data_IF_898917174317
#
_entry.id   IF_898917174317
#
_cell.length_a   1.000
_cell.length_b   1.000
_cell.length_c   1.000
_cell.angle_alpha   90.00
_cell.angle_beta   90.00
_cell.angle_gamma   90.00
#
_symmetry.space_group_name_H-M   'P 1'
#
loop_
_entity.id
_entity.type
_entity.pdbx_description
1 polymer ?
#
# COMPACT_ATOMS: atom_id res chain seq x y z
N UNK A 1 -4.57 -5.54 9.93
CA UNK A 1 -5.70 -5.59 10.78
C UNK A 1 -5.58 -5.28 12.25
N UNK A 2 -4.77 -6.15 12.68
CA UNK A 2 -3.92 -6.60 14.24
C UNK A 2 -3.70 -4.85 14.73
N UNK A 3 -2.32 -4.51 13.77
CA UNK A 3 -1.63 -3.33 14.04
C UNK A 3 -2.22 -1.78 13.63
N UNK A 4 -3.60 -2.04 12.84
CA UNK A 4 -4.57 -0.72 12.64
C UNK A 4 -5.08 -0.47 13.30
N UNK A 5 -5.76 -2.04 14.01
CA UNK A 5 -6.72 -1.83 15.12
C UNK A 5 -5.67 -1.33 16.89
N UNK A 6 -5.13 -0.97 17.00
CA UNK A 6 -3.96 -0.61 17.83
C UNK A 6 -3.76 0.51 17.43
N UNK A 7 -3.10 1.19 16.16
CA UNK A 7 -3.05 2.37 16.33
C UNK A 7 -4.28 2.91 15.80
N UNK A 8 -5.24 3.10 15.67
CA UNK A 8 -6.61 3.84 15.21
C UNK A 8 -7.05 3.64 16.93
N UNK A 9 -6.87 2.52 17.38
CA UNK A 9 -8.38 2.13 19.06
C UNK A 9 -9.81 2.02 18.79
N UNK A 10 -9.96 2.40 17.68
CA UNK A 10 -11.12 2.43 17.58
C UNK A 10 -11.63 1.47 16.29
N UNK A 11 -12.44 -0.06 16.80
CA UNK A 11 -12.87 -1.16 15.87
C UNK A 11 -13.61 -0.63 14.34
N UNK A 12 -14.52 0.71 14.73
CA UNK A 12 -15.22 1.00 13.25
C UNK A 12 -14.38 1.17 11.72
N UNK A 13 -13.03 2.20 12.04
CA UNK A 13 -12.17 2.16 10.78
C UNK A 13 -11.56 0.91 10.47
N UNK A 14 -11.46 0.01 11.79
CA UNK A 14 -10.55 -0.88 11.38
C UNK A 14 -11.68 -2.28 10.69
N UNK A 15 -12.42 -2.09 11.02
CA UNK A 15 -13.78 -3.45 10.15
C UNK A 15 -13.94 -2.53 8.80
N UNK A 16 -13.73 -1.18 8.37
CA UNK A 16 -13.86 -0.77 7.24
C UNK A 16 -13.24 -0.88 6.37
N UNK A 17 -11.98 -0.85 6.53
CA UNK A 17 -10.47 -1.55 6.38
C UNK A 17 -10.26 -2.56 5.70
N UNK A 18 -10.72 -3.50 6.88
CA UNK A 18 -10.51 -5.05 6.86
C UNK A 18 -12.00 -5.42 5.61
N UNK A 19 -13.24 -5.06 5.50
CA UNK A 19 -14.17 -5.40 4.62
C UNK A 19 -13.70 -4.55 3.64
N UNK A 20 -12.76 -4.07 2.65
CA UNK A 20 -11.96 -3.41 1.96
C UNK A 20 -11.39 -4.18 0.95
N UNK A 21 -10.54 -4.85 1.79
CA UNK A 21 -9.77 -6.31 1.07
C UNK A 21 -10.42 -7.15 0.38
N UNK A 22 -11.62 -7.64 0.76
CA UNK A 22 -11.97 -9.04 0.73
C UNK A 22 -12.73 -8.47 -1.28
N UNK A 23 -13.17 -7.03 -1.08
CA UNK A 23 -13.91 -6.25 -1.91
C UNK A 23 -13.00 -6.13 -2.87
N UNK A 24 -12.00 -5.70 -2.90
CA UNK A 24 -10.96 -5.36 -3.75
C UNK A 24 -10.26 -6.49 -4.65
N UNK A 25 -10.26 -7.50 -3.51
CA UNK A 25 -9.30 -8.80 -4.43
C UNK A 25 -10.68 -9.45 -5.42
N UNK A 26 -12.11 -9.36 -5.16
CA UNK A 26 -13.17 -9.79 -5.66
C UNK A 26 -13.20 -8.55 -6.69
N UNK A 27 -13.39 -7.79 -6.68
CA UNK A 27 -12.71 -6.44 -8.44
C UNK A 27 -12.17 -7.15 -8.69
N UNK A 28 -10.91 -7.15 -8.94
CA UNK A 28 -9.25 -7.40 -9.35
C UNK A 28 -9.63 -8.73 -10.45
N UNK A 29 -10.36 -10.01 -9.34
CA UNK A 29 -10.45 -11.31 -10.07
C UNK A 29 -12.08 -10.91 -11.32
N UNK A 30 -12.55 -10.41 -10.83
CA UNK A 30 -13.80 -9.87 -11.36
C UNK A 30 -12.93 -9.02 -13.09
N UNK A 31 -12.22 -8.00 -13.06
CA UNK A 31 -11.70 -7.60 -14.24
C UNK A 31 -10.64 -8.58 -14.87
N UNK A 32 -10.07 -9.79 -13.90
CA UNK A 32 -8.98 -10.56 -14.54
C UNK A 32 -10.07 -11.76 -15.69
N UNK A 33 -11.36 -11.76 -15.19
CA UNK A 33 -12.17 -12.43 -16.12
C UNK A 33 -12.37 -12.22 -16.86
N UNK A 34 -13.25 -10.78 -16.90
CA UNK A 34 -13.36 -9.78 -18.31
C UNK A 34 -12.18 -9.68 -19.02
N UNK A 35 -11.06 -9.90 -18.69
CA UNK A 35 -9.89 -9.69 -19.42
C UNK A 35 -9.14 -11.01 -20.16
N UNK A 36 -9.89 -12.26 -19.61
CA UNK A 36 -9.08 -13.57 -19.99
C UNK A 36 -7.79 -13.71 -19.57
N UNK A 37 -7.66 -13.24 -18.24
CA UNK A 37 -6.37 -13.64 -17.62
C UNK A 37 -6.51 -14.46 -16.59
N UNK A 38 -6.05 -16.13 -16.96
CA UNK A 38 -6.33 -17.22 -16.25
C UNK A 38 -5.31 -17.54 -14.74
N UNK A 39 -6.21 -17.96 -14.00
CA UNK A 39 -5.30 -18.08 -12.75
C UNK A 39 -4.61 -19.06 -13.06
N UNK A 40 -3.24 -18.63 -12.67
CA UNK A 40 -2.00 -19.57 -12.72
C UNK A 40 -1.24 -19.36 -11.57
N UNK A 41 0.13 -19.77 -11.48
CA UNK A 41 0.96 -19.28 -10.30
C UNK A 41 1.14 -17.72 -10.26
N UNK A 42 1.65 -17.21 -11.64
CA UNK A 42 1.99 -16.10 -11.45
C UNK A 42 1.07 -15.33 -11.58
N UNK A 43 -0.31 -15.01 -11.89
CA UNK A 43 -1.43 -14.10 -11.45
C UNK A 43 -1.22 -14.49 -10.13
N UNK A 44 -1.66 -15.82 -9.50
CA UNK A 44 -1.58 -15.88 -7.76
C UNK A 44 -0.88 -15.20 -6.85
N UNK A 45 0.09 -15.31 -7.84
CA UNK A 45 1.45 -14.22 -6.70
C UNK A 45 1.45 -12.71 -7.01
N UNK A 46 0.86 -12.51 -8.28
CA UNK A 46 0.48 -10.92 -8.27
C UNK A 46 -0.62 -10.55 -7.87
N UNK A 47 -1.31 -11.54 -7.67
CA UNK A 47 -2.95 -10.89 -6.58
C UNK A 47 -1.89 -11.30 -5.33
N UNK A 48 -1.63 -11.77 -4.67
CA UNK A 48 -0.82 -11.87 -3.57
C UNK A 48 0.14 -10.48 -3.30
N UNK A 49 1.22 -10.37 -3.81
CA UNK A 49 1.70 -9.17 -4.31
C UNK A 49 0.85 -7.97 -3.97
N UNK A 50 -0.09 -7.88 -4.49
CA UNK A 50 -1.34 -6.90 -4.99
C UNK A 50 -2.01 -6.77 -3.26
N UNK A 51 -2.62 -7.89 -2.88
CA UNK A 51 -3.33 -7.70 -1.34
C UNK A 51 -2.52 -6.57 -0.35
N UNK A 52 -1.03 -6.75 -0.56
CA UNK A 52 -0.27 -6.34 0.29
C UNK A 52 -0.27 -4.71 0.18
N UNK A 53 -0.46 -4.66 -1.14
CA UNK A 53 -0.93 -2.96 -1.44
C UNK A 53 -2.04 -2.00 -1.43
N UNK A 54 -2.82 -3.16 -1.76
CA UNK A 54 -4.51 -3.15 -1.63
C UNK A 54 -4.90 -2.14 -0.06
N UNK A 55 -4.09 -2.50 0.78
CA UNK A 55 -4.91 -2.10 2.06
C UNK A 55 -4.15 -0.51 2.31
N UNK A 56 -3.17 -0.42 1.81
CA UNK A 56 -3.21 1.27 1.77
C UNK A 56 -3.62 2.49 1.55
N UNK A 57 -4.66 2.13 0.03
CA UNK A 57 -5.25 2.98 0.28
C UNK A 57 -6.63 3.37 0.55
N UNK A 58 -6.98 2.33 1.51
CA UNK A 58 -7.94 2.31 2.10
C UNK A 58 -7.57 2.56 3.66
N UNK A 59 -6.34 2.53 4.07
CA UNK A 59 -5.83 3.03 5.58
C UNK A 59 -5.90 4.41 4.96
N UNK A 60 -5.08 5.32 4.27
CA UNK A 60 -4.64 6.61 4.05
C UNK A 60 -6.18 7.03 3.74
N UNK A 61 -7.32 6.72 2.99
CA UNK A 61 -8.90 6.98 2.97
C UNK A 61 -9.38 7.44 4.17
N UNK A 62 -9.31 6.13 5.07
CA UNK A 62 -9.85 6.47 6.19
C UNK A 62 -9.35 6.88 7.34
N UNK A 63 -7.83 7.24 7.76
CA UNK A 63 -7.70 7.56 8.52
C UNK A 63 -7.81 9.20 8.24
N UNK A 64 -7.61 9.79 7.26
CA UNK A 64 -8.14 11.42 6.91
C UNK A 64 -9.60 11.57 7.28
N UNK A 65 -10.56 10.55 6.52
CA UNK A 65 -12.01 10.64 7.39
C UNK A 65 -11.81 10.82 8.35
N UNK A 66 -11.00 9.62 9.48
CA UNK A 66 -11.08 9.76 10.64
C UNK A 66 -10.69 11.02 11.49
N UNK A 67 -9.76 11.96 10.86
CA UNK A 67 -9.10 12.99 11.23
C UNK A 67 -10.59 14.51 11.08
N UNK A 68 -11.31 14.12 10.09
CA UNK A 68 -12.21 15.40 10.30
C UNK A 68 -12.83 14.82 10.80
N UNK A 69 -12.97 13.84 11.02
CA UNK A 69 -14.32 13.27 11.79
C UNK A 69 -14.01 13.60 13.53
N UNK A 70 -12.62 13.92 14.10
CA UNK A 70 -11.90 13.96 14.88
C UNK A 70 -12.09 15.27 15.29
N UNK A 71 -11.67 16.58 14.43
CA UNK A 71 -11.92 18.24 13.88
C UNK A 71 -13.25 18.55 14.24
N UNK A 72 -14.63 17.45 14.56
CA UNK A 72 -16.09 17.76 14.44
C UNK A 72 -16.69 17.74 13.80
N UNK A 73 -16.55 17.52 12.77
CA UNK A 73 -17.19 17.20 11.21
C UNK A 73 -18.44 15.95 11.65
N UNK A 74 -19.59 16.24 10.97
CA UNK A 74 -20.19 15.04 10.30
C UNK A 74 -19.70 14.05 9.58
N UNK A 75 -20.43 13.24 9.82
CA UNK A 75 -19.46 11.67 9.48
C UNK A 75 -19.55 11.51 8.11
N UNK A 76 -20.77 12.44 7.44
CA UNK A 76 -21.02 12.37 5.67
C UNK A 76 -19.74 13.20 5.36
N UNK A 77 -20.01 14.76 6.00
CA UNK A 77 -19.13 15.17 5.26
C UNK A 77 -17.59 15.07 5.55
N UNK A 78 -17.11 14.79 6.91
CA UNK A 78 -15.82 14.16 7.11
C UNK A 78 -15.35 13.30 5.40
N UNK A 79 -16.55 11.96 5.28
CA UNK A 79 -16.20 11.18 4.47
C UNK A 79 -15.74 11.85 2.88
N UNK A 80 -16.67 13.09 2.71
CA UNK A 80 -16.66 13.22 1.44
C UNK A 80 -15.38 14.67 1.50
N UNK A 81 -15.38 15.62 2.08
CA UNK A 81 -13.88 15.91 2.71
C UNK A 81 -12.77 15.43 2.73
N UNK A 82 -12.60 14.07 4.20
CA UNK A 82 -11.36 13.52 3.86
C UNK A 82 -11.00 12.69 2.65
N UNK A 83 -11.99 12.15 1.71
CA UNK A 83 -11.51 11.16 0.58
C UNK A 83 -11.19 11.80 -0.43
N UNK A 84 -11.82 13.50 -0.81
CA UNK A 84 -11.63 14.49 -1.54
C UNK A 84 -10.09 15.12 -1.57
N UNK A 85 -9.70 15.05 -0.20
CA UNK A 85 -8.22 15.98 -0.29
C UNK A 85 -7.22 14.30 -0.73
N UNK A 86 -7.31 13.39 -0.40
CA UNK A 86 -5.98 12.50 -0.33
C UNK A 86 -6.48 11.47 -1.94
N UNK A 87 -7.68 12.02 -3.12
CA UNK A 87 -7.74 10.85 -3.60
C UNK A 87 -6.99 11.55 -4.77
N UNK A 88 -6.25 12.82 -5.02
CA UNK A 88 -5.30 12.70 -6.23
C UNK A 88 -3.87 12.29 -6.01
N UNK A 89 -3.51 12.65 -4.88
CA UNK A 89 -2.49 12.20 -4.25
C UNK A 89 -2.23 10.36 -4.33
N UNK A 90 -3.56 9.78 -4.25
CA UNK A 90 -3.48 8.18 -4.27
C UNK A 90 -3.76 7.58 -5.87
N UNK A 91 -4.22 8.58 -6.63
CA UNK A 91 -4.74 8.71 -8.03
C UNK A 91 -3.33 8.35 -8.32
N UNK A 92 -2.33 9.79 -8.30
CA UNK A 92 -1.03 9.57 -8.61
C UNK A 92 -0.18 8.65 -8.46
N UNK A 93 0.03 8.25 -7.11
CA UNK A 93 0.76 7.02 -6.23
C UNK A 93 -0.07 5.62 -7.23
N UNK A 94 -0.74 5.37 -7.43
CA UNK A 94 -1.70 4.25 -7.89
C UNK A 94 -1.04 3.91 -9.50
N UNK A 95 -1.14 4.90 -10.48
CA UNK A 95 -0.53 5.16 -11.66
C UNK A 95 0.75 4.96 -11.63
N UNK A 96 1.77 5.99 -10.56
CA UNK A 96 3.11 5.59 -10.75
C UNK A 96 3.36 3.83 -10.31
N UNK A 97 2.89 3.31 -9.32
CA UNK A 97 2.96 1.77 -9.66
C UNK A 97 2.68 1.32 -10.58
N UNK A 98 1.69 1.10 -11.03
CA UNK A 98 1.47 0.33 -12.20
C UNK A 98 2.44 1.21 -13.51
N UNK A 99 2.65 2.02 -13.59
CA UNK A 99 3.81 2.26 -14.48
C UNK A 99 5.09 1.85 -14.14
N UNK A 100 5.62 1.21 -12.96
CA UNK A 100 6.77 0.39 -12.96
C UNK A 100 7.08 -1.23 -13.40
N UNK A 101 5.24 -1.80 -13.49
CA UNK A 101 4.93 -2.60 -14.29
C UNK A 101 4.87 -2.91 -15.48
N UNK A 102 5.03 -1.44 -15.73
CA UNK A 102 4.52 -1.42 -17.46
C UNK A 102 5.46 -2.06 -18.34
N UNK A 103 7.42 -2.15 -18.31
CA UNK A 103 8.26 -2.84 -18.83
C UNK A 103 8.01 -4.42 -18.77
N UNK A 104 7.46 -4.79 -18.11
CA UNK A 104 7.53 -6.33 -18.23
C UNK A 104 6.38 -6.67 -19.03
N UNK A 105 5.44 -5.78 -20.08
CA UNK A 105 4.40 -6.30 -20.45
C UNK A 105 5.37 -6.27 -22.12
N UNK A 106 6.22 -5.47 -22.15
CA UNK A 106 7.51 -4.95 -23.22
C UNK A 106 8.33 -6.61 -23.48
N UNK A 107 8.52 -7.27 -22.38
CA UNK A 107 9.41 -8.37 -22.44
C UNK A 107 9.31 -9.39 -23.70
N UNK A 108 10.16 -10.58 -24.15
CA UNK A 108 9.47 -11.04 -25.31
C UNK A 108 10.29 -12.63 -24.50
N UNK A 109 10.04 -13.20 -25.48
CA UNK A 109 10.17 -15.10 -25.37
C UNK A 109 9.46 -15.24 -24.37
N UNK A 110 9.95 -16.59 -23.17
CA UNK A 110 9.59 -17.21 -22.38
C UNK A 110 9.34 -16.73 -20.77
N UNK A 111 9.99 -15.17 -20.98
CA UNK A 111 9.81 -14.43 -19.49
C UNK A 111 8.34 -13.96 -20.07
N UNK A 112 8.39 -13.09 -20.81
CA UNK A 112 6.89 -12.53 -21.19
C UNK A 112 5.91 -13.43 -20.80
N UNK A 113 5.55 -14.41 -21.24
CA UNK A 113 4.59 -15.49 -20.48
C UNK A 113 4.47 -16.02 -19.29
N UNK A 114 5.46 -15.60 -18.24
CA UNK A 114 5.80 -15.33 -16.74
C UNK A 114 5.12 -14.22 -16.09
N UNK A 115 6.10 -13.19 -16.74
CA UNK A 115 5.81 -11.99 -16.19
C UNK A 115 4.28 -11.32 -16.74
N UNK A 116 4.09 -11.63 -17.86
CA UNK A 116 2.84 -10.64 -18.09
C UNK A 116 1.70 -10.71 -17.20
N UNK A 117 1.62 -12.09 -17.09
CA UNK A 117 -0.29 -12.68 -16.35
C UNK A 117 0.58 -11.86 -14.41
N UNK A 118 1.26 -11.53 -14.41
CA UNK A 118 2.01 -11.27 -13.14
C UNK A 118 2.08 -9.40 -13.12
N UNK A 119 2.07 -9.16 -13.76
CA UNK A 119 1.92 -7.16 -14.35
C UNK A 119 0.64 -6.81 -14.16
N UNK A 120 -0.15 -7.94 -15.02
CA UNK A 120 -1.51 -7.26 -15.28
C UNK A 120 -2.13 -7.37 -14.06
N UNK A 121 -2.02 -8.36 -13.36
CA UNK A 121 -2.94 -8.55 -12.08
C UNK A 121 -2.38 -8.39 -11.09
N UNK A 122 -0.94 -7.67 -10.91
CA UNK A 122 -1.02 -6.15 -9.77
C UNK A 122 -1.61 -4.99 -10.15
N UNK A 123 -1.73 -5.00 -11.59
CA UNK A 123 -2.43 -3.52 -12.13
C UNK A 123 -3.84 -3.14 -11.85
N UNK A 124 -4.43 -4.74 -12.16
CA UNK A 124 -6.04 -4.56 -12.09
C UNK A 124 -5.87 -4.60 -10.46
N UNK A 125 -5.50 -5.49 -9.75
CA UNK A 125 -5.70 -5.39 -8.25
C UNK A 125 -5.37 -4.26 -7.69
N UNK A 126 -4.58 -3.29 -8.28
CA UNK A 126 -4.30 -1.75 -7.70
C UNK A 126 -5.27 -0.52 -8.01
N UNK A 127 -5.74 -1.22 -9.55
CA UNK A 127 -7.37 -0.55 -10.53
C UNK A 127 -8.42 -0.56 -9.19
N UNK A 128 -8.54 -1.94 -8.62
CA UNK A 128 -9.40 -2.64 -7.86
C UNK A 128 -9.42 -1.64 -6.67
N UNK A 129 -8.20 -1.61 -6.28
CA UNK A 129 -8.59 -0.89 -4.63
C UNK A 129 -8.76 0.50 -4.55
N UNK A 130 -8.15 1.01 -5.76
CA UNK A 130 -8.45 2.69 -5.94
C UNK A 130 -10.12 2.40 -6.00
N UNK A 131 -10.40 2.32 -6.93
CA UNK A 131 -12.05 2.09 -7.15
C UNK A 131 -12.56 1.72 -5.42
N UNK A 132 -12.16 1.21 -4.80
CA UNK A 132 -12.87 0.17 -3.50
C UNK A 132 -13.03 1.71 -2.69
N UNK A 133 -11.51 2.43 -2.42
CA UNK A 133 -10.57 3.11 -1.44
C UNK A 133 -11.47 4.35 -2.06
N UNK A 134 -11.92 4.74 -2.59
CA UNK A 134 -12.62 6.21 -3.49
C UNK A 134 -14.02 6.03 -3.61
N UNK A 135 -14.80 4.39 -3.15
CA UNK A 135 -16.32 4.47 -2.95
C UNK A 135 -16.90 4.04 -2.30
N UNK A 136 -16.46 2.52 -1.76
CA UNK A 136 -16.81 1.86 -0.59
C UNK A 136 -16.27 2.33 0.81
N UNK A 137 -15.10 2.81 1.07
CA UNK A 137 -14.50 3.13 2.09
C UNK A 137 -15.20 4.47 2.52
N UNK A 138 -15.38 5.30 1.67
CA UNK A 138 -16.29 6.71 2.14
C UNK A 138 -17.55 6.52 2.71
N UNK A 139 -18.34 5.43 1.74
CA UNK A 139 -19.44 5.25 1.84
C UNK A 139 -20.47 4.56 3.09
N UNK A 140 -19.23 3.70 3.42
CA UNK A 140 -19.18 2.77 4.90
C UNK A 140 -18.42 3.76 5.66
N UNK A 141 -17.59 4.31 5.87
CA UNK A 141 -17.23 5.52 6.78
C UNK A 141 -17.93 6.09 7.37
N UNK A 142 -18.68 7.02 6.49
CA UNK A 142 -19.75 7.67 6.27
C UNK A 142 -21.43 7.02 7.60
N UNK A 143 -21.25 5.90 7.47
CA UNK A 143 -22.18 5.08 8.42
C UNK A 143 -21.57 4.65 9.38
N UNK A 144 -20.20 3.82 9.77
CA UNK A 144 -19.90 3.28 10.82
C UNK A 144 -19.49 4.53 12.21
N UNK A 145 -18.73 5.72 11.41
CA UNK A 145 -18.26 6.38 11.85
C UNK A 145 -19.22 7.44 13.06
N UNK A 146 -20.63 7.71 12.35
CA UNK A 146 -21.55 8.50 13.21
C UNK A 146 -21.36 8.52 15.04
N UNK A 147 -21.44 7.16 15.07
CA UNK A 147 -20.85 7.29 16.74
C UNK A 147 -19.23 7.58 17.37
N UNK A 148 -18.25 7.70 16.87
CA UNK A 148 -17.09 8.06 17.10
C UNK A 148 -16.59 9.43 18.31
N UNK A 149 -16.53 8.27 19.37
CA UNK A 149 -15.99 9.57 20.34
C UNK A 149 -14.47 9.72 20.16
N UNK A 150 -14.16 10.68 20.59
CA UNK A 150 -12.51 11.30 20.88
C UNK A 150 -11.96 10.13 21.48
N UNK A 151 -10.78 9.48 21.12
CA UNK A 151 -10.30 8.51 21.76
C UNK A 151 -8.94 9.10 21.96
N UNK A 152 -8.24 9.84 23.13
CA UNK A 152 -7.01 10.09 23.48
C UNK A 152 -6.12 9.31 23.92
N UNK A 153 -4.98 9.14 22.65
CA UNK A 153 -4.04 8.11 22.82
C UNK A 153 -2.37 8.41 23.81
N UNK A 154 -2.44 9.02 24.79
CA UNK A 154 -1.40 9.26 25.50
C UNK A 154 -0.13 8.34 25.25
N UNK A 155 -0.40 6.87 24.42
CA UNK A 155 1.10 6.39 24.11
C UNK A 155 1.40 6.63 22.89
N UNK A 156 0.71 6.89 21.84
CA UNK A 156 1.12 7.18 20.71
C UNK A 156 1.42 8.73 20.51
N UNK A 157 0.64 9.80 21.89
CA UNK A 157 1.41 10.95 21.81
C UNK A 157 2.77 11.20 22.11
N UNK A 158 3.32 10.30 23.04
CA UNK A 158 4.55 9.96 23.31
C UNK A 158 5.78 9.53 22.48
N UNK A 159 5.12 8.50 21.53
CA UNK A 159 5.66 8.30 19.83
C UNK A 159 5.89 9.28 19.44
N UNK A 160 5.05 9.73 19.19
CA UNK A 160 4.41 11.39 18.03
C UNK A 160 5.96 12.42 18.57
N UNK A 161 5.70 12.86 20.41
CA UNK A 161 6.83 13.39 20.76
C UNK A 161 8.07 13.09 20.62
N UNK A 162 8.35 11.71 19.96
CA UNK A 162 9.59 11.66 20.40
C UNK A 162 10.14 11.63 19.14
N UNK A 163 9.43 11.14 17.90
CA UNK A 163 9.47 11.05 16.64
C UNK A 163 9.31 13.15 15.96
N UNK A 164 8.44 13.33 16.88
CA UNK A 164 9.21 15.23 16.89
C UNK A 164 10.10 15.74 16.97
N UNK A 165 10.79 15.32 18.24
CA UNK A 165 12.30 15.53 18.39
C UNK A 165 13.12 14.79 17.62
N UNK A 166 13.15 13.79 17.43
CA UNK A 166 14.32 13.39 16.27
C UNK A 166 14.50 14.09 14.90
N UNK A 167 12.65 14.44 14.74
CA UNK A 167 12.93 15.23 13.31
C UNK A 167 13.11 16.64 13.08
N UNK A 168 12.88 17.11 13.97
CA UNK A 168 13.72 18.50 14.49
C UNK A 168 14.88 18.45 14.55
N UNK A 169 15.67 17.53 15.54
CA UNK A 169 16.85 17.19 15.05
C UNK A 169 17.68 16.97 13.62
N UNK A 170 17.13 16.14 12.99
CA UNK A 170 17.44 15.69 11.44
C UNK A 170 17.26 17.72 10.65
N UNK A 171 16.39 18.34 10.68
CA UNK A 171 16.23 19.04 9.71
C UNK A 171 17.17 19.98 10.50
N UNK A 172 17.19 20.04 11.78
CA UNK A 172 18.57 20.94 12.37
C UNK A 172 19.81 21.21 11.75
N UNK A 173 20.31 19.25 11.59
CA UNK A 173 21.37 18.89 11.46
C UNK A 173 21.20 18.28 9.83
N UNK A 174 20.91 19.23 8.67
CA UNK A 174 20.07 18.17 7.56
C UNK A 174 21.22 17.53 6.35
N UNK A 175 22.44 17.87 7.07
CA UNK A 175 23.47 17.41 6.43
C UNK A 175 24.09 15.67 7.08
N UNK A 176 23.39 15.37 8.23
CA UNK A 176 23.93 14.40 8.98
C UNK A 176 23.44 13.29 8.10
N UNK A 177 21.78 13.38 8.29
CA UNK A 177 20.88 12.43 8.12
C UNK A 177 21.32 12.12 5.95
N UNK A 178 21.72 12.79 5.46
CA UNK A 178 22.14 12.60 4.18
C UNK A 178 23.43 12.30 3.82
N UNK A 179 24.40 12.47 4.94
CA UNK A 179 25.46 11.79 4.95
C UNK A 179 25.60 10.14 5.57
N UNK A 180 24.60 9.83 6.26
CA UNK A 180 24.53 8.91 6.66
C UNK A 180 24.27 7.89 5.40
N UNK A 181 23.05 8.33 4.83
CA UNK A 181 21.81 8.00 3.52
C UNK A 181 23.10 7.22 2.21
N UNK A 182 24.32 8.37 2.17
CA UNK A 182 24.95 8.21 0.95
C UNK A 182 26.31 6.79 1.73
N UNK A 183 26.57 7.47 2.76
CA UNK A 183 27.44 6.19 3.49
C UNK A 183 27.24 4.63 3.16
N UNK A 184 25.63 4.58 3.75
CA UNK A 184 24.97 3.67 3.94
C UNK A 184 25.35 2.77 2.16
N UNK A 185 24.61 3.58 1.14
CA UNK A 185 24.33 3.11 -0.28
C UNK A 185 25.95 3.00 -0.70
N UNK A 186 27.13 3.46 -0.68
CA UNK A 186 28.29 3.16 -1.04
C UNK A 186 28.37 1.85 -0.19
N UNK A 187 28.56 1.87 1.09
CA UNK A 187 28.25 0.07 1.74
C UNK A 187 28.11 -0.09 0.83
N UNK A 188 26.27 -0.72 0.77
CA UNK A 188 25.40 -1.61 -0.11
C UNK A 188 25.74 -2.00 -1.61
N UNK A 189 26.20 -0.83 -2.02
CA UNK A 189 27.81 -1.27 -3.22
C UNK A 189 28.33 -1.94 -3.44
N UNK A 190 29.14 -1.57 -2.63
CA UNK A 190 31.09 -2.18 -2.44
C UNK A 190 30.70 -3.45 -1.74
N UNK A 191 29.28 -3.77 -1.03
CA UNK A 191 29.14 -5.25 -0.66
C UNK A 191 28.42 -6.00 -1.77
N UNK A 192 27.29 -5.04 -2.32
CA UNK A 192 26.74 -6.10 -3.58
C UNK A 192 28.04 -6.65 -4.91
N UNK A 193 28.82 -5.42 -5.23
CA UNK A 193 30.10 -5.88 -5.64
C UNK A 193 31.60 -6.90 -5.60
N UNK A 194 31.27 -7.29 -4.26
CA UNK A 194 32.44 -8.22 -3.57
C UNK A 194 31.35 -9.75 -3.79
N UNK A 195 30.11 -9.70 -3.38
CA UNK A 195 29.51 -10.60 -3.31
C UNK A 195 28.99 -11.66 -4.61
N UNK A 196 29.07 -10.40 -6.09
CA UNK A 196 28.99 -10.94 -7.20
C UNK A 196 27.06 -11.28 -7.31
N UNK A 197 27.08 -10.96 -8.78
CA UNK A 197 25.47 -11.54 -9.17
C UNK A 197 25.23 -12.94 -9.90
N UNK A 198 25.00 -13.62 -9.31
CA UNK A 198 24.95 -14.95 -8.84
C UNK A 198 23.10 -15.06 -9.18
N UNK A 199 23.09 -15.22 -10.99
CA UNK A 199 22.15 -15.34 -11.71
C UNK A 199 21.19 -16.43 -11.31
N UNK A 200 21.68 -17.61 -11.34
CA UNK A 200 21.08 -18.79 -11.01
C UNK A 200 21.97 -19.51 -10.34
N UNK A 201 21.91 -20.32 -9.00
CA UNK A 201 22.45 -21.60 -8.15
C UNK A 201 22.87 -22.65 -9.42
N UNK A 202 24.24 -22.84 -9.82
CA UNK A 202 23.84 -24.09 -10.41
C UNK A 202 23.16 -25.17 -10.00
N UNK A 203 22.10 -25.80 -10.50
CA UNK A 203 21.60 -26.44 -9.73
C UNK A 203 22.01 -27.59 -9.96
N UNK A 204 22.50 -28.65 -9.15
CA UNK A 204 23.89 -29.43 -9.41
C UNK A 204 23.04 -30.90 -10.17
N UNK A 205 23.26 -31.17 -10.66
CA UNK A 205 22.59 -32.45 -11.50
C UNK A 205 23.00 -33.60 -10.95
N UNK A 206 23.22 -33.83 -9.66
CA UNK A 206 23.49 -34.87 -9.07
C UNK A 206 22.37 -35.57 -8.53
N UNK A 207 21.13 -36.17 -9.39
CA UNK A 207 20.38 -37.33 -9.02
C UNK A 207 20.16 -37.86 -10.44
N UNK A 208 21.52 -38.87 -10.41
CA UNK A 208 21.19 -40.38 -11.30
C UNK A 208 21.37 -41.77 -9.89
#
# INVERSE_FOLDING_TARGET
IIVLALFLKDIRPTIVVAFSIPFSVLFAIIIMYFTGININVMSLAGLCLGIGMLVDNSIVVMENIYRFRNEGMSASKAAVRGTAQVAGPILASTITTICVFLPMVYTSGMVSQLLMPFAFTISYALIASLLVALTVVPTMGSVLLRKTKDVKQPWFDKIKDVYGKVLELALRFKIVPLAISIVLLVLCVMQSMRTGIVMMDDMDSNQI
#
